data_IF_848350268026
#
_entry.id   IF_848350268026
#
_cell.length_a   1.000
_cell.length_b   1.000
_cell.length_c   1.000
_cell.angle_alpha   90.00
_cell.angle_beta   90.00
_cell.angle_gamma   90.00
#
_symmetry.space_group_name_H-M   'P 1'
#
loop_
_entity.id
_entity.type
_entity.pdbx_description
1 polymer ?
#
# COMPACT_ATOMS: atom_id res chain seq x y z
N UNK A 1 -31.94 -16.61 -4.56
CA UNK A 1 -31.86 -16.62 -5.57
C UNK A 1 -31.03 -15.60 -6.43
N UNK A 2 -30.08 -15.68 -6.94
CA UNK A 2 -28.82 -14.42 -6.83
C UNK A 2 -29.35 -13.95 -8.01
N UNK A 3 -28.87 -12.35 -8.24
CA UNK A 3 -28.62 -11.37 -8.99
C UNK A 3 -27.75 -10.28 -8.40
N UNK A 4 -26.49 -10.95 -7.53
CA UNK A 4 -24.91 -9.79 -7.63
C UNK A 4 -24.01 -10.48 -8.70
N UNK A 5 -24.41 -9.88 -9.41
CA UNK A 5 -23.34 -10.54 -11.02
C UNK A 5 -22.96 -8.98 -11.56
N UNK A 6 -22.36 -8.51 -11.24
CA UNK A 6 -21.55 -7.63 -12.09
C UNK A 6 -20.04 -7.87 -11.50
N UNK A 7 -19.31 -8.26 -11.80
CA UNK A 7 -17.49 -8.59 -12.44
C UNK A 7 -17.05 -7.56 -12.33
N UNK A 8 -16.63 -6.70 -11.46
CA UNK A 8 -16.03 -5.30 -11.72
C UNK A 8 -13.96 -5.45 -11.72
N UNK A 9 -14.09 -5.70 -13.02
CA UNK A 9 -12.71 -6.32 -13.60
C UNK A 9 -11.58 -4.86 -13.25
N UNK A 10 -10.49 -5.24 -12.49
CA UNK A 10 -9.56 -4.57 -12.03
C UNK A 10 -9.38 -3.70 -13.12
N UNK A 11 -9.43 -2.02 -13.06
CA UNK A 11 -8.85 -0.94 -13.39
C UNK A 11 -7.94 -0.32 -12.66
N UNK A 12 -7.01 -0.32 -12.27
CA UNK A 12 -5.54 -0.04 -11.87
C UNK A 12 -5.66 1.56 -12.86
N UNK A 13 -6.78 3.07 -12.76
CA UNK A 13 -6.57 4.10 -13.01
C UNK A 13 -6.32 4.79 -11.64
N UNK A 14 -5.57 5.75 -12.00
CA UNK A 14 -4.98 6.63 -11.01
C UNK A 14 -6.09 7.83 -10.85
N UNK A 15 -6.91 7.53 -10.18
CA UNK A 15 -7.90 8.17 -9.34
C UNK A 15 -7.26 8.04 -7.83
N UNK A 16 -6.23 8.31 -7.51
CA UNK A 16 -5.77 8.22 -6.18
C UNK A 16 -7.03 8.63 -5.30
N UNK A 17 -7.00 7.36 -3.81
CA UNK A 17 -7.81 7.72 -2.71
C UNK A 17 -7.59 9.37 -2.12
N UNK A 18 -8.71 9.66 -2.37
CA UNK A 18 -8.38 11.35 -1.81
C UNK A 18 -9.87 11.78 -0.42
N UNK A 19 -10.36 12.12 0.55
CA UNK A 19 -11.55 12.41 0.85
C UNK A 19 -11.03 13.83 1.24
N UNK A 20 -12.03 14.91 1.42
CA UNK A 20 -11.52 15.92 2.53
C UNK A 20 -13.50 15.76 3.45
N UNK A 21 -12.86 15.56 4.55
CA UNK A 21 -14.51 15.73 6.07
C UNK A 21 -14.30 16.47 6.90
N UNK A 22 -15.21 17.52 6.94
CA UNK A 22 -15.46 18.23 8.35
C UNK A 22 -16.66 18.50 8.45
N UNK A 23 -17.18 19.75 9.58
CA UNK A 23 -18.42 20.04 9.33
C UNK A 23 -19.13 20.22 8.51
N UNK A 24 -19.80 19.43 7.33
CA UNK A 24 -20.57 19.88 6.41
C UNK A 24 -20.15 19.85 5.13
N UNK A 25 -18.83 19.03 5.10
CA UNK A 25 -18.61 18.65 3.24
C UNK A 25 -17.85 17.44 3.15
N UNK A 26 -18.23 16.30 2.29
CA UNK A 26 -17.58 15.32 2.28
C UNK A 26 -17.26 15.23 0.85
N UNK A 27 -16.61 15.78 -0.26
CA UNK A 27 -15.84 15.14 -1.34
C UNK A 27 -14.77 14.11 -1.59
N UNK A 28 -15.25 12.84 -2.50
CA UNK A 28 -14.65 12.33 -2.68
C UNK A 28 -14.30 12.05 -4.18
N UNK A 29 -13.15 10.96 -4.44
CA UNK A 29 -12.86 10.94 -5.36
C UNK A 29 -12.13 9.35 -4.91
N UNK A 30 -12.33 8.71 -4.12
CA UNK A 30 -11.83 7.39 -3.65
C UNK A 30 -12.25 5.90 -4.12
N UNK A 31 -11.79 4.88 -4.63
CA UNK A 31 -12.40 3.97 -5.87
C UNK A 31 -13.48 3.14 -4.59
N UNK A 32 -13.51 2.68 -3.91
CA UNK A 32 -14.52 2.35 -2.94
C UNK A 32 -15.38 3.23 -2.07
N UNK A 33 -16.67 3.78 -2.07
CA UNK A 33 -17.44 4.58 -0.99
C UNK A 33 -18.93 4.32 -1.03
N UNK A 34 -18.75 3.42 0.70
CA UNK A 34 -20.36 3.14 0.99
C UNK A 34 -20.54 3.95 2.31
N UNK A 35 -22.40 4.52 1.70
CA UNK A 35 -22.58 5.45 2.56
C UNK A 35 -23.94 4.79 3.29
N UNK A 36 -24.26 5.13 4.59
CA UNK A 36 -25.22 4.96 5.45
C UNK A 36 -25.81 5.91 5.66
N UNK A 37 -26.89 6.77 5.89
CA UNK A 37 -27.45 7.77 6.79
C UNK A 37 -26.42 9.03 6.62
N UNK A 38 -26.05 8.69 7.72
CA UNK A 38 -24.69 10.21 7.97
C UNK A 38 -23.40 9.79 7.86
N UNK A 39 -23.20 8.44 7.79
CA UNK A 39 -22.05 7.51 7.79
C UNK A 39 -21.32 7.45 6.37
N UNK A 40 -19.75 7.70 5.80
CA UNK A 40 -19.48 7.74 4.83
C UNK A 40 -17.98 7.06 5.10
N UNK A 41 -17.88 5.67 4.49
CA UNK A 41 -16.83 4.88 4.28
C UNK A 41 -16.24 5.29 3.21
N UNK A 42 -14.40 5.56 3.15
CA UNK A 42 -13.69 5.67 1.76
C UNK A 42 -12.71 4.40 2.56
N UNK A 43 -12.68 3.72 1.44
CA UNK A 43 -11.57 2.89 1.39
C UNK A 43 -10.72 2.26 0.34
N UNK A 44 -9.57 2.06 0.04
CA UNK A 44 -8.76 1.40 -0.93
C UNK A 44 -7.83 0.37 -0.53
N UNK A 45 -7.49 -0.54 -1.10
CA UNK A 45 -6.52 -1.48 -1.14
C UNK A 45 -6.89 -3.22 -1.43
N UNK A 46 -5.89 -4.05 -1.17
CA UNK A 46 -5.85 -5.24 -1.74
C UNK A 46 -6.24 -6.19 -0.86
N UNK A 47 -7.23 -6.74 -0.04
CA UNK A 47 -7.21 -7.50 1.09
C UNK A 47 -8.03 -8.98 0.62
N UNK A 48 -7.92 -10.14 0.70
CA UNK A 48 -8.42 -11.28 0.93
C UNK A 48 -10.03 -10.86 0.99
N UNK A 49 -10.99 -11.65 0.60
CA UNK A 49 -12.31 -11.81 0.82
C UNK A 49 -12.47 -12.13 2.29
N UNK A 50 -12.14 -13.00 2.70
CA UNK A 50 -12.47 -12.89 4.06
C UNK A 50 -12.00 -11.99 4.87
N UNK A 51 -11.02 -11.43 5.27
CA UNK A 51 -10.98 -10.00 5.50
C UNK A 51 -11.57 -8.95 5.33
N UNK A 52 -11.67 -8.87 4.19
CA UNK A 52 -12.69 -8.27 3.32
C UNK A 52 -14.24 -7.61 4.78
N UNK A 53 -14.26 -8.94 4.73
CA UNK A 53 -15.78 -9.56 5.30
C UNK A 53 -15.46 -8.83 6.48
N UNK A 54 -14.65 -8.75 7.76
CA UNK A 54 -14.20 -9.04 8.70
C UNK A 54 -14.07 -7.27 8.78
N UNK A 55 -13.37 -6.57 7.76
CA UNK A 55 -13.75 -5.35 8.26
C UNK A 55 -14.96 -4.62 7.99
N UNK A 56 -15.49 -4.69 7.01
CA UNK A 56 -17.06 -4.31 6.99
C UNK A 56 -18.27 -4.71 7.62
N UNK A 57 -17.62 -6.02 8.89
CA UNK A 57 -18.19 -6.20 9.83
C UNK A 57 -18.04 -5.28 11.15
N UNK A 58 -16.53 -4.65 11.17
CA UNK A 58 -16.54 -3.86 11.89
C UNK A 58 -16.84 -2.36 11.91
N UNK A 59 -17.34 -2.05 10.15
CA UNK A 59 -17.85 -0.61 10.15
C UNK A 59 -19.01 -0.75 10.14
N UNK A 60 -19.83 -1.95 10.18
CA UNK A 60 -21.29 -1.82 10.55
C UNK A 60 -21.66 -1.41 11.86
N UNK A 61 -21.48 -1.16 12.77
CA UNK A 61 -21.17 -0.77 13.70
C UNK A 61 -21.77 0.50 13.98
N UNK A 62 -23.14 0.15 15.31
CA UNK A 62 -23.77 1.38 15.20
C UNK A 62 -22.90 2.97 15.03
N UNK A 63 -22.31 2.81 16.31
CA UNK A 63 -21.55 4.11 16.62
C UNK A 63 -20.34 3.91 16.38
N UNK A 64 -19.89 5.32 15.96
CA UNK A 64 -18.03 5.43 15.58
C UNK A 64 -16.85 4.93 16.85
N UNK A 65 -17.63 4.81 18.18
CA UNK A 65 -16.91 4.74 19.22
C UNK A 65 -16.40 2.96 19.11
N UNK A 66 -17.47 2.64 18.62
CA UNK A 66 -17.81 0.95 18.13
C UNK A 66 -16.90 0.56 17.03
N UNK A 67 -17.26 1.17 16.01
CA UNK A 67 -16.35 1.00 14.80
C UNK A 67 -14.67 1.21 14.69
N UNK A 68 -14.37 2.29 16.05
CA UNK A 68 -13.33 2.11 16.32
C UNK A 68 -12.56 1.06 17.19
N UNK A 69 -13.57 0.39 18.16
CA UNK A 69 -12.88 -1.00 19.20
C UNK A 69 -12.89 -1.93 18.28
N UNK A 70 -14.03 -2.00 17.10
CA UNK A 70 -13.65 -3.27 16.66
C UNK A 70 -12.42 -3.02 15.77
N UNK A 71 -12.10 -2.13 15.15
CA UNK A 71 -11.20 -1.57 13.66
C UNK A 71 -9.79 -2.08 14.66
N UNK A 72 -9.35 -1.41 16.16
CA UNK A 72 -8.04 -1.51 16.81
C UNK A 72 -8.31 -3.07 17.69
N UNK A 73 -9.24 -3.67 17.43
CA UNK A 73 -9.39 -5.41 17.81
C UNK A 73 -9.10 -6.23 16.72
N UNK A 74 -9.54 -5.75 15.30
CA UNK A 74 -9.35 -6.83 14.19
C UNK A 74 -7.86 -6.45 13.53
N UNK A 75 -7.26 -5.19 13.15
CA UNK A 75 -6.73 -4.47 12.70
C UNK A 75 -5.26 -5.53 12.77
N UNK A 76 -4.47 -6.03 13.82
CA UNK A 76 -3.74 -7.09 14.38
C UNK A 76 -3.82 -8.30 13.60
N UNK A 77 -4.89 -8.98 12.86
CA UNK A 77 -5.10 -9.80 12.33
C UNK A 77 -5.68 -9.96 10.96
N UNK A 78 -6.60 -9.04 10.26
CA UNK A 78 -6.04 -8.46 9.24
C UNK A 78 -4.97 -8.54 8.00
N UNK A 79 -4.59 -9.41 7.11
CA UNK A 79 -3.04 -9.70 6.13
C UNK A 79 -3.57 -8.81 5.11
N UNK A 80 -3.30 -7.91 4.43
CA UNK A 80 -3.29 -7.17 3.30
C UNK A 80 -2.53 -5.60 2.89
N UNK A 81 -2.99 -4.89 1.97
CA UNK A 81 -2.36 -3.63 1.76
C UNK A 81 -3.77 -3.03 1.51
N UNK A 82 -4.11 -1.85 2.76
CA UNK A 82 -4.81 -1.34 2.53
C UNK A 82 -5.22 -0.19 3.31
N UNK A 83 -6.06 1.06 3.56
CA UNK A 83 -6.17 2.15 3.68
C UNK A 83 -7.67 2.34 3.90
N UNK A 84 -8.49 3.82 4.79
CA UNK A 84 -9.81 3.77 5.04
C UNK A 84 -9.78 5.30 5.77
N UNK A 85 -11.11 5.20 5.76
CA UNK A 85 -11.74 6.80 6.11
C UNK A 85 -13.13 6.30 6.49
N UNK A 86 -13.26 6.46 7.76
CA UNK A 86 -14.71 6.51 8.31
C UNK A 86 -15.28 7.69 8.86
N UNK A 87 -15.96 8.56 8.17
CA UNK A 87 -16.92 10.10 8.56
C UNK A 87 -18.09 10.00 8.77
N UNK A 88 -18.41 10.28 10.04
CA UNK A 88 -19.75 10.37 10.59
C UNK A 88 -20.66 11.89 10.65
N UNK A 89 -21.18 12.01 9.66
CA UNK A 89 -21.62 14.04 9.92
C UNK A 89 -22.39 13.80 11.17
N UNK A 90 -22.93 13.20 12.08
CA UNK A 90 -24.05 13.45 13.08
C UNK A 90 -23.27 13.52 14.63
N UNK A 91 -22.02 12.26 14.21
CA UNK A 91 -21.68 12.23 15.32
C UNK A 91 -20.00 13.48 15.50
N UNK A 92 -20.21 14.28 13.75
CA UNK A 92 -18.84 15.13 13.39
C UNK A 92 -17.51 14.29 14.09
N UNK A 93 -17.38 13.33 13.85
CA UNK A 93 -16.22 12.44 13.68
C UNK A 93 -15.73 11.58 12.52
N UNK A 94 -14.41 11.47 12.31
CA UNK A 94 -13.80 10.95 11.70
C UNK A 94 -12.66 9.87 12.05
N UNK A 95 -12.41 8.15 11.31
CA UNK A 95 -11.23 7.22 11.78
C UNK A 95 -10.67 7.13 10.56
N UNK A 96 -9.10 7.55 10.97
CA UNK A 96 -8.33 6.95 9.74
C UNK A 96 -7.71 5.74 10.03
N UNK A 97 -7.67 4.66 9.11
CA UNK A 97 -6.93 3.45 9.45
C UNK A 97 -6.17 3.20 8.37
N UNK A 98 -4.92 2.29 8.35
CA UNK A 98 -4.63 2.02 7.37
C UNK A 98 -3.97 0.28 7.73
N UNK A 99 -3.67 -0.63 7.11
CA UNK A 99 -2.65 -2.01 7.65
C UNK A 99 -1.98 -2.27 8.51
N UNK A 100 -1.99 -2.90 9.23
CA UNK A 100 -1.12 -3.06 10.50
C UNK A 100 0.82 -2.46 10.21
N UNK A 101 1.13 -3.01 8.69
CA UNK A 101 2.31 -3.08 8.34
C UNK A 101 2.78 -1.55 7.46
N UNK A 102 1.47 -0.86 7.73
CA UNK A 102 1.88 0.33 6.58
C UNK A 102 1.98 0.40 5.21
N UNK A 103 1.67 -1.05 4.74
CA UNK A 103 2.12 -1.18 3.05
C UNK A 103 1.66 -0.07 2.13
N UNK A 104 -0.04 0.16 2.71
CA UNK A 104 -0.66 1.24 1.87
C UNK A 104 -0.77 2.51 2.86
N UNK A 105 0.33 3.22 2.11
CA UNK A 105 0.24 4.46 3.40
C UNK A 105 -1.02 5.34 3.24
N UNK A 106 -0.99 6.12 4.57
CA UNK A 106 -2.24 6.89 4.10
C UNK A 106 -1.58 8.66 5.35
N UNK A 107 -1.94 9.35 4.39
CA UNK A 107 -1.55 11.07 4.81
C UNK A 107 -2.90 11.86 4.71
N UNK A 108 -2.47 12.90 5.38
CA UNK A 108 -3.33 13.89 6.15
C UNK A 108 -3.10 15.40 6.28
N UNK A 109 -3.36 15.90 5.59
CA UNK A 109 -3.28 17.52 6.09
C UNK A 109 -5.12 17.87 6.67
N UNK A 110 -4.87 19.39 7.02
CA UNK A 110 -5.79 20.40 7.52
C UNK A 110 -6.02 21.45 6.15
N UNK A 111 -7.54 21.11 6.04
CA UNK A 111 -7.91 21.94 4.23
C UNK A 111 -9.57 22.81 5.39
N UNK A 112 -9.15 23.94 5.64
CA UNK A 112 -10.24 24.67 5.97
C UNK A 112 -10.40 24.09 7.33
N UNK A 113 -11.71 23.80 7.87
CA UNK A 113 -12.44 23.25 9.01
C UNK A 113 -12.15 21.90 9.36
N UNK A 114 -11.83 21.16 8.37
CA UNK A 114 -11.40 19.49 7.96
C UNK A 114 -9.90 19.32 8.08
N UNK A 115 -10.02 18.03 7.11
CA UNK A 115 -8.78 17.37 6.55
C UNK A 115 -8.95 17.01 4.97
N UNK A 116 -8.33 17.11 4.78
CA UNK A 116 -7.90 16.18 2.91
C UNK A 116 -7.06 14.97 3.75
N UNK A 117 -7.23 13.70 3.30
CA UNK A 117 -6.50 12.76 3.14
C UNK A 117 -6.76 12.16 2.09
N UNK A 118 -5.25 11.41 1.97
CA UNK A 118 -5.05 10.75 0.86
C UNK A 118 -3.85 9.85 0.86
N UNK A 119 -3.63 8.67 -0.23
CA UNK A 119 -2.57 7.83 0.07
C UNK A 119 -1.19 7.92 -0.65
N UNK A 120 -1.33 9.01 -1.20
CA UNK A 120 -0.14 10.07 -1.74
C UNK A 120 0.48 11.47 -0.55
N UNK A 121 1.47 12.03 -0.47
CA UNK A 121 1.32 12.71 0.53
C UNK A 121 1.15 14.37 -0.44
N UNK A 122 1.80 13.86 -1.66
CA UNK A 122 1.64 15.52 -2.16
C UNK A 122 -0.12 15.80 -2.52
N UNK A 123 -1.08 15.06 -2.94
CA UNK A 123 -2.12 15.28 -3.24
C UNK A 123 -2.75 15.98 -1.66
N UNK A 124 -1.89 16.05 -0.48
CA UNK A 124 -2.62 16.46 0.60
C UNK A 124 -1.80 17.85 0.79
N UNK A 125 -1.01 18.23 -0.31
CA UNK A 125 -0.07 19.46 -0.15
C UNK A 125 -1.05 20.63 -0.70
N UNK A 126 -1.62 21.25 0.32
CA UNK A 126 -2.61 22.69 0.03
C UNK A 126 -1.64 23.99 -0.86
N UNK A 127 -0.34 24.35 -0.23
CA UNK A 127 0.16 25.37 -0.80
C UNK A 127 1.81 25.26 -1.00
N UNK A 128 2.15 25.33 -1.20
CA UNK A 128 3.89 25.08 -1.19
C UNK A 128 4.24 26.47 -1.03
N UNK A 129 4.75 26.92 0.18
CA UNK A 129 6.03 28.35 0.07
C UNK A 129 6.92 27.85 0.57
N UNK A 130 7.81 28.66 0.22
CA UNK A 130 9.61 28.91 0.94
C UNK A 130 9.83 28.09 1.94
N UNK A 131 10.23 27.49 2.69
CA UNK A 131 10.44 27.12 4.04
C UNK A 131 9.52 26.20 4.74
N UNK A 132 8.94 25.32 3.51
CA UNK A 132 7.76 24.42 4.54
C UNK A 132 7.71 23.15 4.64
N UNK A 133 9.45 22.55 4.63
CA UNK A 133 9.82 21.75 5.32
C UNK A 133 9.90 21.32 6.53
N UNK A 134 8.98 19.70 6.56
CA UNK A 134 9.30 19.45 8.29
C UNK A 134 10.72 19.39 8.29
N UNK A 135 11.42 19.70 9.16
CA UNK A 135 12.48 19.32 9.57
C UNK A 135 12.80 18.44 10.26
N UNK A 136 12.04 17.32 11.20
CA UNK A 136 12.47 15.99 11.14
C UNK A 136 12.26 14.69 10.28
N UNK A 137 11.01 15.59 9.19
CA UNK A 137 10.97 14.50 8.09
C UNK A 137 12.24 14.72 7.50
N UNK A 138 12.96 15.87 7.42
CA UNK A 138 14.11 16.47 6.61
C UNK A 138 15.16 15.32 7.06
N UNK A 139 15.34 15.78 8.56
CA UNK A 139 16.55 15.08 9.26
C UNK A 139 16.49 13.25 9.21
N UNK A 140 15.06 12.71 9.25
CA UNK A 140 15.15 11.24 9.23
C UNK A 140 15.10 10.80 7.90
N UNK A 141 14.86 11.59 6.63
CA UNK A 141 15.44 11.25 4.69
C UNK A 141 16.85 11.24 4.98
N UNK A 142 17.84 12.37 5.62
CA UNK A 142 19.17 12.46 5.42
C UNK A 142 19.84 11.53 6.80
N UNK A 143 19.59 10.82 7.64
CA UNK A 143 19.88 10.17 8.26
C UNK A 143 19.52 8.61 8.02
N UNK A 144 18.46 8.30 7.59
CA UNK A 144 18.09 6.77 7.53
C UNK A 144 17.75 6.37 5.77
N UNK A 145 17.82 7.62 5.15
CA UNK A 145 17.89 7.49 3.94
C UNK A 145 15.92 7.31 3.16
N UNK A 146 14.86 7.77 4.65
CA UNK A 146 13.65 7.65 4.22
C UNK A 146 12.94 8.40 4.95
N UNK A 147 12.05 9.24 5.03
CA UNK A 147 11.34 9.60 5.22
C UNK A 147 10.03 9.26 6.48
N UNK A 148 10.20 9.10 7.94
CA UNK A 148 9.85 8.38 9.23
C UNK A 148 8.56 8.85 9.50
N UNK A 149 7.13 8.56 9.32
CA UNK A 149 5.88 8.58 10.13
C UNK A 149 6.43 9.17 11.74
N UNK A 150 5.29 10.30 12.09
CA UNK A 150 4.55 10.86 11.33
C UNK A 150 4.83 12.10 10.42
N UNK A 151 6.24 12.26 10.33
CA UNK A 151 6.15 13.00 9.60
C UNK A 151 6.50 12.98 8.11
N UNK A 152 6.59 14.07 7.14
CA UNK A 152 6.80 13.88 5.78
C UNK A 152 7.67 14.94 5.41
N UNK A 153 8.15 15.18 3.87
CA UNK A 153 8.70 16.26 3.56
C UNK A 153 8.37 18.04 3.70
N UNK A 154 6.41 17.79 3.98
CA UNK A 154 5.95 18.91 3.84
C UNK A 154 5.17 19.29 5.38
N UNK A 155 5.78 20.29 6.11
CA UNK A 155 5.06 20.56 7.69
C UNK A 155 3.89 20.54 7.62
N UNK A 156 3.02 20.75 6.93
CA UNK A 156 1.29 20.93 6.94
C UNK A 156 0.92 19.05 6.83
N UNK A 157 2.02 18.49 6.25
CA UNK A 157 0.91 16.76 5.90
C UNK A 157 1.75 15.54 7.16
N UNK A 158 1.19 15.38 7.78
CA UNK A 158 1.46 14.22 8.24
C UNK A 158 1.44 12.61 7.86
N UNK A 159 1.97 11.78 8.39
CA UNK A 159 1.80 10.32 7.47
C UNK A 159 0.95 9.85 8.54
N UNK A 160 -0.08 8.90 8.47
CA UNK A 160 -0.49 7.96 9.71
C UNK A 160 0.41 7.15 10.00
N UNK A 161 0.93 6.63 11.47
CA UNK A 161 1.90 6.21 11.72
C UNK A 161 1.28 4.11 11.35
N UNK A 162 1.77 3.43 10.93
CA UNK A 162 1.84 1.97 11.08
C UNK A 162 1.03 1.57 12.39
N UNK A 163 0.08 0.78 12.43
CA UNK A 163 -0.77 0.05 13.32
C UNK A 163 -1.29 1.36 14.20
N UNK A 164 -1.40 2.50 13.38
CA UNK A 164 -2.44 3.42 13.90
C UNK A 164 -3.90 3.40 13.44
N UNK A 165 -4.99 3.87 14.45
CA UNK A 165 -6.28 4.40 14.29
C UNK A 165 -6.36 5.68 14.85
N UNK A 166 -6.33 6.80 14.00
CA UNK A 166 -6.61 7.93 14.53
C UNK A 166 -7.82 8.79 13.95
N UNK A 167 -8.37 9.02 15.65
CA UNK A 167 -9.88 9.74 15.92
C UNK A 167 -9.44 11.21 15.36
N UNK A 168 -10.70 11.83 14.81
CA UNK A 168 -10.40 12.98 14.79
C UNK A 168 -11.87 13.76 15.22
N UNK A 169 -12.28 14.21 16.06
CA UNK A 169 -13.56 14.98 16.78
C UNK A 169 -13.67 15.95 16.78
N UNK A 170 -14.83 16.82 15.62
CA UNK A 170 -14.90 17.95 15.59
C UNK A 170 -16.54 18.76 16.65
N UNK A 171 -15.80 19.85 17.59
CA UNK A 171 -16.78 20.59 18.27
C UNK A 171 -16.53 21.99 18.09
N UNK A 172 -17.42 22.36 18.59
CA UNK A 172 -17.88 24.32 18.80
C UNK A 172 -16.11 24.46 19.72
N UNK A 173 -15.52 23.71 20.60
CA UNK A 173 -14.30 24.12 20.98
C UNK A 173 -13.45 24.06 20.47
N UNK A 174 -13.32 23.38 19.15
CA UNK A 174 -12.41 23.14 18.12
C UNK A 174 -12.00 21.38 17.99
N UNK A 175 -10.82 21.23 17.18
CA UNK A 175 -10.37 19.68 17.37
C UNK A 175 -10.33 18.59 18.16
N UNK A 176 -10.38 17.55 18.74
CA UNK A 176 -9.14 16.55 19.56
C UNK A 176 -9.02 15.60 18.46
N UNK A 177 -7.67 15.40 18.36
CA UNK A 177 -7.20 13.93 17.96
C UNK A 177 -7.05 12.99 19.08
N UNK A 178 -6.89 11.72 18.92
CA UNK A 178 -7.22 10.60 19.40
C UNK A 178 -6.40 9.58 18.42
N UNK A 179 -4.82 9.42 19.59
CA UNK A 179 -4.39 7.97 18.31
C UNK A 179 -4.28 7.00 19.24
N UNK A 180 -4.56 5.81 18.45
CA UNK A 180 -4.63 4.11 19.05
C UNK A 180 -3.97 3.22 18.51
N UNK A 181 -2.59 3.27 18.97
CA UNK A 181 -1.75 1.98 18.01
C UNK A 181 -1.71 0.81 19.02
N UNK A 182 -1.78 0.02 17.32
CA UNK A 182 -2.15 -1.55 17.58
C UNK A 182 -0.66 -2.30 16.52
N UNK A 183 -0.50 -3.62 17.40
CA UNK A 183 0.49 -3.90 16.72
C UNK A 183 0.31 -5.66 16.19
N UNK A 184 0.43 -6.31 15.14
CA UNK A 184 0.24 -7.65 14.26
C UNK A 184 0.48 -8.74 15.31
N UNK A 185 -0.47 -9.39 15.78
CA UNK A 185 0.19 -10.69 17.09
C UNK A 185 1.29 -11.09 16.95
N UNK A 186 1.28 -11.37 15.56
CA UNK A 186 2.68 -11.71 14.85
C UNK A 186 4.08 -11.48 15.19
N UNK A 187 3.91 -10.42 15.69
CA UNK A 187 5.46 -9.76 15.97
C UNK A 187 5.55 -9.91 17.55
N UNK A 188 4.15 -10.22 18.55
CA UNK A 188 4.21 -10.63 19.54
C UNK A 188 4.49 -12.05 20.30
N UNK A 189 3.97 -12.92 20.01
CA UNK A 189 4.11 -14.37 19.52
C UNK A 189 5.30 -14.71 18.74
N UNK A 190 6.57 -15.33 19.37
CA UNK A 190 7.43 -15.69 19.47
C UNK A 190 7.03 -17.55 18.67
N UNK A 191 6.75 -18.24 17.15
CA UNK A 191 6.54 -19.55 17.07
C UNK A 191 8.39 -19.88 17.28
N UNK A 192 7.79 -21.26 18.07
CA UNK A 192 9.15 -21.91 18.50
C UNK A 192 8.96 -23.32 17.70
N UNK A 193 9.68 -23.67 16.72
CA UNK A 193 10.08 -24.66 15.81
C UNK A 193 10.83 -25.73 16.35
N UNK A 194 10.12 -27.03 16.33
CA UNK A 194 10.95 -28.38 17.26
C UNK A 194 12.13 -29.24 16.23
N UNK A 195 12.28 -28.86 15.47
CA UNK A 195 13.14 -28.56 14.20
C UNK A 195 13.60 -28.04 12.72
N UNK A 196 14.29 -28.32 11.94
CA UNK A 196 14.16 -27.20 11.38
C UNK A 196 13.99 -27.47 10.01
N UNK A 197 13.15 -29.30 9.89
CA UNK A 197 12.26 -29.65 8.88
C UNK A 197 11.26 -29.02 9.05
N UNK A 198 10.31 -28.74 10.49
CA UNK A 198 9.64 -27.81 10.92
C UNK A 198 9.38 -26.77 10.27
N UNK A 199 10.92 -26.09 10.46
CA UNK A 199 10.57 -24.50 10.29
C UNK A 199 10.60 -24.44 8.37
N UNK A 200 11.46 -25.55 7.87
CA UNK A 200 11.55 -25.62 6.27
C UNK A 200 10.11 -25.66 5.88
N UNK A 201 8.88 -26.33 6.41
CA UNK A 201 7.83 -26.40 5.89
C UNK A 201 6.93 -25.59 6.47
N UNK A 202 7.18 -24.99 7.51
CA UNK A 202 6.36 -23.81 7.88
C UNK A 202 7.04 -21.98 6.68
N UNK A 203 7.84 -22.25 6.55
CA UNK A 203 8.45 -20.87 5.53
C UNK A 203 7.60 -21.51 4.02
N UNK A 204 7.76 -22.90 3.57
CA UNK A 204 7.08 -23.00 2.38
C UNK A 204 5.55 -22.61 2.47
N UNK A 205 4.82 -23.49 2.97
CA UNK A 205 3.40 -23.04 3.24
C UNK A 205 3.31 -21.72 3.43
N UNK A 206 3.71 -21.02 4.38
CA UNK A 206 3.25 -19.29 4.84
C UNK A 206 4.05 -18.60 3.68
N UNK A 207 5.05 -18.87 2.99
CA UNK A 207 5.08 -18.44 1.51
C UNK A 207 4.32 -18.78 0.68
N UNK A 208 3.67 -20.15 0.23
CA UNK A 208 2.95 -20.33 -0.90
C UNK A 208 1.55 -19.65 -0.76
N UNK A 209 1.21 -19.80 0.61
CA UNK A 209 0.07 -18.99 1.33
C UNK A 209 0.30 -17.50 0.64
N UNK A 210 0.92 -16.76 0.92
CA UNK A 210 1.04 -15.48 0.97
C UNK A 210 1.19 -15.04 -0.61
N UNK A 211 2.18 -15.58 -1.35
CA UNK A 211 2.20 -15.43 -2.90
C UNK A 211 0.71 -15.66 -3.72
N UNK A 212 0.18 -16.87 -3.37
CA UNK A 212 -1.22 -17.26 -4.15
C UNK A 212 -2.46 -16.36 -3.35
N UNK A 213 -2.14 -15.79 -2.82
CA UNK A 213 -3.68 -15.30 -1.74
C UNK A 213 -2.88 -13.21 -2.62
N UNK A 214 -2.10 -13.02 -2.74
CA UNK A 214 -2.04 -12.04 -3.57
C UNK A 214 -1.94 -11.79 -5.01
N UNK A 215 -2.09 -12.99 -5.42
CA UNK A 215 -1.73 -13.34 -6.71
C UNK A 215 -3.67 -13.76 -7.39
N UNK A 216 -4.50 -14.16 -6.06
CA UNK A 216 -5.69 -14.52 -6.20
C UNK A 216 -6.71 -13.98 -7.53
N UNK A 217 -7.17 -13.01 -7.61
CA UNK A 217 -8.09 -12.55 -8.51
C UNK A 217 -7.04 -11.90 -9.94
N UNK A 218 -6.12 -12.56 -9.95
CA UNK A 218 -5.57 -12.36 -11.29
C UNK A 218 -5.44 -13.77 -12.05
N UNK A 219 -5.32 -13.76 -13.14
CA UNK A 219 -4.85 -14.77 -14.33
C UNK A 219 -3.42 -14.82 -14.77
N UNK A 220 -2.89 -13.28 -14.75
CA UNK A 220 -1.55 -13.15 -15.09
C UNK A 220 -1.38 -11.88 -14.13
N UNK A 221 0.27 -12.24 -14.09
CA UNK A 221 0.85 -11.71 -12.74
C UNK A 221 2.16 -10.91 -13.85
N UNK A 222 2.67 -9.75 -13.53
CA UNK A 222 3.96 -9.27 -13.43
C UNK A 222 4.96 -9.65 -12.07
N UNK A 223 6.43 -9.90 -12.26
CA UNK A 223 6.91 -10.27 -11.54
C UNK A 223 8.63 -9.52 -12.26
N UNK A 224 9.11 -8.65 -10.93
CA UNK A 224 10.25 -8.19 -11.63
C UNK A 224 11.12 -9.18 -11.08
N UNK A 225 12.16 -9.67 -12.03
CA UNK A 225 13.09 -10.43 -11.85
C UNK A 225 14.62 -10.32 -12.37
N UNK A 226 15.37 -10.78 -10.62
CA UNK A 226 16.70 -10.59 -10.67
C UNK A 226 17.16 -12.02 -10.65
N UNK A 227 18.67 -12.14 -11.13
CA UNK A 227 19.36 -13.01 -10.85
C UNK A 227 19.23 -13.80 -9.50
N UNK A 228 18.67 -12.98 -8.41
CA UNK A 228 18.46 -13.48 -7.16
C UNK A 228 17.52 -14.58 -6.54
N UNK A 229 17.81 -15.29 -5.54
CA UNK A 229 16.69 -16.52 -4.86
C UNK A 229 15.56 -16.13 -4.66
N UNK A 230 15.30 -14.90 -4.54
CA UNK A 230 13.87 -14.24 -3.96
C UNK A 230 12.55 -14.12 -5.09
N UNK A 231 13.15 -13.07 -5.79
CA UNK A 231 12.29 -12.78 -7.40
C UNK A 231 12.67 -14.38 -8.11
N UNK A 232 13.62 -15.62 -7.84
CA UNK A 232 13.36 -16.01 -8.63
C UNK A 232 12.71 -17.66 -8.22
N UNK A 233 12.26 -17.32 -6.77
CA UNK A 233 11.44 -18.56 -6.01
C UNK A 233 10.12 -17.48 -6.35
N UNK A 234 10.07 -16.54 -6.63
CA UNK A 234 8.18 -16.00 -6.63
C UNK A 234 8.18 -16.28 -8.13
N UNK A 235 8.58 -16.04 -8.99
CA UNK A 235 8.48 -16.75 -10.34
C UNK A 235 8.10 -18.06 -10.35
N UNK A 236 8.79 -19.20 -9.69
CA UNK A 236 8.72 -20.03 -9.57
C UNK A 236 7.44 -20.98 -8.97
N UNK A 237 7.21 -20.55 -7.68
CA UNK A 237 6.09 -20.69 -6.81
C UNK A 237 4.86 -19.61 -7.52
N UNK A 238 4.87 -18.85 -8.17
CA UNK A 238 3.58 -18.27 -9.27
C UNK A 238 3.01 -18.53 -10.21
N UNK A 239 4.37 -19.52 -10.66
CA UNK A 239 3.81 -20.27 -11.84
C UNK A 239 3.67 -21.73 -11.73
N UNK A 240 4.74 -22.21 -10.82
CA UNK A 240 4.16 -24.23 -11.03
C UNK A 240 3.04 -24.26 -9.61
N UNK A 241 3.17 -23.46 -9.09
CA UNK A 241 2.07 -23.77 -7.54
C UNK A 241 1.10 -22.92 -7.27
N UNK A 242 0.93 -21.87 -8.00
CA UNK A 242 -0.66 -21.01 -8.02
C UNK A 242 -0.93 -21.16 -8.96
N UNK A 243 -0.62 -21.45 -10.37
CA UNK A 243 -1.04 -21.89 -11.49
C UNK A 243 -0.96 -20.37 -12.55
N UNK A 244 -0.33 -19.19 -12.59
CA UNK A 244 -0.40 -17.70 -12.80
C UNK A 244 0.10 -17.82 -14.72
N UNK A 245 -0.30 -17.19 -14.97
CA UNK A 245 0.83 -16.69 -16.38
C UNK A 245 1.59 -15.60 -15.99
N UNK A 246 3.22 -15.92 -15.76
CA UNK A 246 3.76 -14.96 -15.42
C UNK A 246 4.93 -14.17 -16.30
N UNK A 247 4.52 -12.89 -16.51
CA UNK A 247 5.62 -11.76 -17.33
C UNK A 247 6.72 -11.54 -16.04
N UNK A 248 8.00 -11.83 -16.18
CA UNK A 248 9.07 -11.62 -15.96
C UNK A 248 9.54 -10.45 -16.59
N UNK A 249 10.00 -9.34 -15.72
CA UNK A 249 10.79 -8.30 -16.20
C UNK A 249 11.95 -8.16 -15.70
N UNK A 250 13.44 -8.22 -16.14
CA UNK A 250 14.86 -8.12 -15.78
C UNK A 250 15.74 -6.46 -16.26
N UNK A 251 16.02 -5.40 -15.57
CA UNK A 251 16.55 -4.27 -16.24
C UNK A 251 18.13 -4.54 -15.92
N UNK A 252 18.95 -4.44 -16.67
CA UNK A 252 20.39 -4.00 -17.04
C UNK A 252 20.92 -3.37 -17.32
N UNK A 253 22.37 -2.69 -17.62
CA UNK A 253 22.58 -2.24 -18.68
C UNK A 253 22.75 -2.71 -19.80
N UNK A 254 22.96 -1.72 -20.56
CA UNK A 254 23.16 -2.06 -22.40
C UNK A 254 24.51 -2.99 -22.60
N UNK A 255 24.66 -4.31 -23.27
CA UNK A 255 25.22 -5.35 -23.30
C UNK A 255 26.38 -5.56 -22.09
N UNK A 256 25.22 -5.78 -20.84
CA UNK A 256 25.59 -6.22 -19.61
C UNK A 256 25.31 -7.79 -19.75
N UNK A 257 26.58 -8.45 -19.17
CA UNK A 257 26.85 -9.87 -18.54
C UNK A 257 26.76 -10.35 -17.46
N UNK A 258 26.66 -9.55 -16.42
CA UNK A 258 26.49 -9.53 -15.47
C UNK A 258 25.89 -11.11 -14.91
N UNK A 259 26.25 -11.48 -13.75
CA UNK A 259 25.68 -12.80 -13.47
C UNK A 259 23.96 -12.63 -13.37
N UNK A 260 23.90 -11.53 -12.60
CA UNK A 260 21.97 -11.65 -11.94
C UNK A 260 21.37 -11.48 -13.47
N UNK A 261 22.02 -11.09 -14.66
CA UNK A 261 20.97 -11.23 -15.83
C UNK A 261 20.99 -12.19 -16.63
N UNK A 262 22.44 -12.88 -16.48
CA UNK A 262 22.42 -14.54 -16.85
C UNK A 262 21.94 -15.16 -16.36
N UNK A 263 21.78 -14.73 -14.90
CA UNK A 263 20.85 -16.06 -13.58
C UNK A 263 19.55 -15.96 -14.20
N UNK A 264 19.11 -14.42 -14.07
CA UNK A 264 17.40 -13.65 -14.23
C UNK A 264 17.00 -14.72 -15.71
N UNK A 265 18.01 -14.60 -16.95
CA UNK A 265 17.23 -15.41 -18.44
C UNK A 265 17.14 -17.05 -18.05
N UNK A 266 18.06 -17.47 -17.08
CA UNK A 266 18.29 -18.89 -16.66
C UNK A 266 16.65 -19.64 -15.85
N UNK A 267 16.57 -18.61 -14.98
CA UNK A 267 15.06 -18.79 -14.28
C UNK A 267 14.20 -18.58 -15.15
N UNK A 268 14.33 -17.96 -15.75
CA UNK A 268 12.73 -17.38 -16.79
C UNK A 268 12.68 -18.41 -18.22
N UNK A 269 13.76 -19.08 -18.42
CA UNK A 269 13.88 -20.35 -19.26
C UNK A 269 13.22 -21.41 -18.26
N UNK A 270 14.16 -21.85 -17.23
CA UNK A 270 13.76 -23.16 -16.52
C UNK A 270 12.18 -22.80 -16.30
N UNK A 271 11.61 -22.16 -15.35
CA UNK A 271 10.11 -21.93 -15.38
C UNK A 271 9.29 -21.54 -16.05
N UNK A 272 9.87 -21.26 -17.12
CA UNK A 272 9.04 -21.74 -18.88
C UNK A 272 7.59 -20.31 -18.77
N UNK A 273 8.57 -19.13 -18.41
CA UNK A 273 7.79 -17.68 -17.73
C UNK A 273 8.16 -16.79 -19.28
N UNK A 274 7.38 -15.48 -19.29
CA UNK A 274 7.45 -14.78 -20.45
C UNK A 274 8.55 -13.63 -19.73
N UNK A 275 9.56 -13.84 -20.32
CA UNK A 275 10.71 -13.34 -19.75
C UNK A 275 10.95 -11.49 -20.75
N UNK A 276 11.06 -10.55 -20.22
CA UNK A 276 11.49 -9.41 -20.83
C UNK A 276 13.01 -8.84 -20.23
N UNK A 277 13.53 -8.25 -20.72
CA UNK A 277 14.81 -8.00 -20.59
C UNK A 277 14.88 -6.24 -21.01
N UNK A 278 14.97 -5.42 -20.13
CA UNK A 278 15.09 -3.65 -20.43
C UNK A 278 16.33 -3.54 -19.92
N UNK A 279 16.98 -3.05 -20.93
CA UNK A 279 18.55 -2.29 -21.12
C UNK A 279 18.50 -1.01 -21.03
N UNK A 280 19.00 -0.61 -19.73
CA UNK A 280 19.07 0.85 -19.36
C UNK A 280 19.95 1.85 -20.58
N UNK A 281 19.32 2.95 -20.44
CA UNK A 281 20.29 4.04 -21.23
C UNK A 281 20.54 5.03 -20.32
N UNK A 282 21.52 6.08 -21.07
CA UNK A 282 21.14 7.46 -20.37
C UNK A 282 20.00 8.19 -20.68
N UNK A 283 19.14 8.07 -21.90
CA UNK A 283 17.52 9.04 -21.86
C UNK A 283 16.79 8.33 -20.90
N UNK A 284 16.70 7.61 -20.02
CA UNK A 284 16.50 6.58 -19.31
C UNK A 284 16.24 8.28 -17.97
N UNK A 285 17.25 8.72 -17.59
CA UNK A 285 17.56 10.02 -16.46
C UNK A 285 16.15 11.07 -16.77
N UNK A 286 15.33 11.00 -18.46
CA UNK A 286 14.68 12.07 -18.31
C UNK A 286 13.44 11.49 -17.46
N UNK A 287 13.21 10.37 -17.09
CA UNK A 287 12.09 10.05 -16.34
C UNK A 287 12.04 10.63 -14.78
N UNK A 288 13.58 10.95 -14.50
CA UNK A 288 13.42 11.34 -12.79
C UNK A 288 12.25 12.24 -12.56
N UNK A 289 11.50 13.16 -13.12
CA UNK A 289 11.05 14.57 -13.03
C UNK A 289 9.44 13.46 -12.16
N UNK A 290 9.59 12.22 -13.03
CA UNK A 290 8.08 11.26 -12.99
C UNK A 290 8.22 10.71 -12.02
N UNK A 291 9.10 9.79 -12.03
CA UNK A 291 9.46 8.86 -10.89
C UNK A 291 9.30 9.86 -9.62
N UNK A 292 9.97 10.98 -9.42
CA UNK A 292 10.01 11.76 -8.03
C UNK A 292 8.61 12.37 -7.87
N UNK A 293 7.46 12.88 -9.10
CA UNK A 293 6.49 12.92 -8.63
C UNK A 293 5.34 11.42 -7.99
N UNK A 294 5.59 10.45 -8.52
CA UNK A 294 4.95 9.40 -8.54
C UNK A 294 5.66 8.94 -6.62
N UNK A 295 6.74 9.11 -6.69
CA UNK A 295 7.39 8.65 -4.96
C UNK A 295 6.63 9.41 -4.03
N UNK A 296 6.21 10.94 -4.41
CA UNK A 296 5.82 11.94 -4.02
C UNK A 296 6.82 12.72 -2.78
N UNK A 297 7.31 11.48 -2.51
CA UNK A 297 8.87 12.69 -1.13
C UNK A 297 9.95 11.62 -1.85
N UNK A 298 11.00 11.77 -1.23
CA UNK A 298 12.63 11.33 -1.33
C UNK A 298 12.76 10.16 -0.25
N UNK A 299 13.29 9.18 -1.65
CA UNK A 299 13.86 8.29 -0.78
C UNK A 299 15.39 7.40 -1.14
N UNK A 300 16.11 7.07 -0.91
CA UNK A 300 17.25 6.74 -1.03
C UNK A 300 17.07 5.05 -1.37
N UNK A 301 16.68 4.61 -2.37
CA UNK A 301 16.50 3.52 -2.91
C UNK A 301 17.06 3.75 -4.25
N UNK A 302 17.79 3.50 -4.39
CA UNK A 302 19.06 2.99 -6.05
C UNK A 302 17.88 2.35 -6.71
N UNK A 303 17.27 1.41 -6.95
CA UNK A 303 16.78 0.80 -7.40
C UNK A 303 15.29 1.56 -7.93
N UNK A 304 15.03 2.58 -7.08
CA UNK A 304 13.61 3.23 -7.69
C UNK A 304 13.25 3.63 -9.11
N UNK A 305 14.76 4.29 -9.75
CA UNK A 305 14.44 4.04 -11.39
C UNK A 305 14.07 2.95 -11.99
N UNK A 306 14.92 2.04 -11.86
CA UNK A 306 15.14 1.09 -12.27
C UNK A 306 13.23 -0.16 -12.01
N UNK A 307 12.95 -0.13 -11.07
CA UNK A 307 11.57 -0.19 -10.76
C UNK A 307 10.51 0.62 -11.61
N UNK A 308 10.87 1.75 -11.54
CA UNK A 308 9.59 2.46 -12.51
C UNK A 308 9.86 2.26 -13.81
N UNK A 309 11.22 2.19 -14.57
CA UNK A 309 11.55 1.99 -16.06
C UNK A 309 10.34 0.51 -16.18
N UNK A 310 10.73 -0.77 -15.04
CA UNK A 310 10.63 -2.16 -15.24
C UNK A 310 8.72 -2.18 -15.08
N UNK A 311 8.30 -0.75 -14.37
CA UNK A 311 6.38 -0.86 -14.28
C UNK A 311 5.79 -0.34 -15.39
N UNK A 312 6.54 0.57 -15.94
CA UNK A 312 6.77 0.92 -17.29
C UNK A 312 6.46 0.27 -18.51
N UNK A 313 7.68 -0.58 -18.03
CA UNK A 313 7.78 -1.69 -19.46
C UNK A 313 6.51 -3.26 -19.27
N UNK A 314 5.72 -3.07 -18.11
CA UNK A 314 5.13 -4.06 -17.48
C UNK A 314 3.69 -3.51 -18.28
N UNK A 315 3.54 -2.29 -17.80
CA UNK A 315 2.21 -1.25 -18.13
C UNK A 315 1.75 -1.17 -19.93
N UNK A 316 3.16 -1.67 -20.75
CA UNK A 316 2.98 -1.48 -22.03
C UNK A 316 2.19 -3.30 -22.31
N UNK A 317 1.96 -3.91 -21.68
CA UNK A 317 2.17 -5.22 -21.66
C UNK A 317 0.76 -5.85 -20.86
N UNK A 318 -0.32 -5.07 -20.75
CA UNK A 318 -1.30 -4.79 -20.33
C UNK A 318 -1.26 -4.92 -18.53
#
# INVERSE_FOLDING_TARGET
>A
MNALGEEYEMRCRNEGFCVTFGPGLVESRAPNHIRSESRHLYWEGILPDSYRECLLDCLSAPALSDVKARLTEALPNLDGAFAGVVADTKENTAILFHDVNGIMPLFFARRGHGYKVATDAVTCVHQRKSGDIDHAGLFSYLYLGTVLPPHTMWADVKALERGAVLEIAFSASGEKQTVTHVSPEVYIKKHKFTSPQEAKKNLEESLLRAICDQSANALEVGVFLSGGVDSGLLAAMLRQRCGKRVNAYTIGPWGDHSSDLLTARRTGHQEAVRHREYFASRGDLDYLPHLLAALGQPNSDLSALAFYLLSRLAAQDG
#
